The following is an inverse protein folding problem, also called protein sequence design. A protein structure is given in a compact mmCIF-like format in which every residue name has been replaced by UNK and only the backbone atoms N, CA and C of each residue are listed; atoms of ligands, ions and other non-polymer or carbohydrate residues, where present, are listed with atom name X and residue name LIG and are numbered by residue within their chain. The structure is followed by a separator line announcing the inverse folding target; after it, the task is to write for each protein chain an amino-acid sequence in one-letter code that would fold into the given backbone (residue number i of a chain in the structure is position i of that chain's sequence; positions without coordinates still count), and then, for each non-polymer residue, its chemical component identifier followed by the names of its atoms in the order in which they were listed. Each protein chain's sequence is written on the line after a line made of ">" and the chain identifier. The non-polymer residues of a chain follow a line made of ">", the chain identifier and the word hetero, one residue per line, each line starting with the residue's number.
data_IF_896276884199
#
_entry.id   IF_896276884199
#
_cell.length_a   1.000
_cell.length_b   1.000
_cell.length_c   1.000
_cell.angle_alpha   90.00
_cell.angle_beta   90.00
_cell.angle_gamma   90.00
#
_symmetry.space_group_name_H-M   'P 1'
#
loop_
_entity.id
_entity.type
_entity.pdbx_description
1 polymer ?
#
# COMPACT_ATOMS: atom_id res chain seq x y z
N UNK A 1 -58.32 45.41 -36.15
CA UNK A 1 -58.01 45.36 -35.00
C UNK A 1 -56.48 44.63 -34.72
N UNK A 2 -55.25 45.50 -34.59
CA UNK A 2 -53.81 44.77 -34.12
C UNK A 2 -54.53 44.26 -33.00
N UNK A 3 -54.01 43.32 -32.22
CA UNK A 3 -53.79 42.79 -31.19
C UNK A 3 -52.06 41.92 -31.13
N UNK A 4 -51.24 43.17 -30.73
CA UNK A 4 -49.80 42.96 -31.00
C UNK A 4 -49.34 42.40 -29.90
N UNK A 5 -48.56 41.84 -28.80
CA UNK A 5 -48.07 41.52 -27.77
C UNK A 5 -47.57 42.41 -26.77
N UNK A 6 -47.89 42.61 -25.70
CA UNK A 6 -47.31 43.49 -24.82
C UNK A 6 -46.44 43.63 -24.30
N UNK A 7 -45.61 42.27 -24.77
CA UNK A 7 -44.29 42.46 -23.66
C UNK A 7 -43.06 42.46 -25.50
N UNK A 8 -43.65 41.80 -26.93
CA UNK A 8 -42.78 41.68 -28.04
C UNK A 8 -42.81 42.06 -28.94
N UNK A 9 -43.71 43.41 -29.02
CA UNK A 9 -44.06 44.18 -30.17
C UNK A 9 -43.88 45.70 -29.59
N UNK A 10 -43.22 46.64 -30.36
CA UNK A 10 -43.32 47.48 -30.46
C UNK A 10 -44.78 48.78 -30.07
N UNK A 11 -45.36 48.36 -30.72
CA UNK A 11 -46.55 48.95 -30.51
C UNK A 11 -47.83 47.96 -30.21
N UNK A 12 -48.73 48.01 -29.34
CA UNK A 12 -50.04 46.62 -29.24
C UNK A 12 -50.90 47.30 -30.39
N UNK A 13 -50.83 48.36 -30.50
CA UNK A 13 -52.23 48.60 -31.74
C UNK A 13 -52.02 49.29 -33.07
N UNK A 14 -50.90 49.07 -33.46
CA UNK A 14 -50.03 49.27 -34.75
C UNK A 14 -49.29 48.43 -35.63
N UNK A 15 -49.98 47.46 -36.68
CA UNK A 15 -49.35 46.65 -37.96
C UNK A 15 -49.91 46.87 -39.08
N UNK A 16 -49.17 45.90 -39.89
CA UNK A 16 -49.32 46.46 -41.01
C UNK A 16 -50.61 46.08 -41.66
N UNK A 17 -51.95 47.39 -42.32
CA UNK A 17 -52.70 47.09 -42.94
C UNK A 17 -53.01 46.32 -43.89
N UNK A 18 -52.12 45.63 -44.38
CA UNK A 18 -52.32 44.60 -46.17
C UNK A 18 -51.89 43.25 -45.25
N UNK A 19 -51.11 43.33 -44.26
CA UNK A 19 -50.42 41.26 -44.34
C UNK A 19 -50.96 41.59 -42.50
N UNK A 20 -51.17 42.11 -41.76
CA UNK A 20 -51.56 42.14 -39.92
C UNK A 20 -50.58 41.98 -39.23
N UNK A 21 -49.01 41.86 -40.36
CA UNK A 21 -47.88 41.89 -39.12
C UNK A 21 -47.69 43.04 -37.83
N UNK A 22 -47.54 42.91 -37.19
CA UNK A 22 -46.74 43.77 -35.86
C UNK A 22 -45.14 43.79 -36.27
N UNK A 23 -44.68 44.95 -35.34
CA UNK A 23 -43.98 44.97 -35.66
C UNK A 23 -43.24 44.55 -34.35
N UNK A 24 -42.07 43.96 -34.37
CA UNK A 24 -41.29 42.48 -33.18
C UNK A 24 -40.19 43.68 -32.42
N UNK A 25 -40.30 43.28 -31.61
CA UNK A 25 -38.89 43.44 -30.61
C UNK A 25 -37.78 42.31 -30.75
N UNK A 26 -36.74 42.32 -31.53
CA UNK A 26 -35.44 42.00 -30.62
C UNK A 26 -35.56 40.66 -30.19
N UNK A 27 -35.83 39.40 -30.78
CA UNK A 27 -35.59 38.26 -29.72
C UNK A 27 -36.97 37.57 -30.10
N UNK A 28 -38.06 38.34 -30.81
CA UNK A 28 -39.50 37.84 -30.62
C UNK A 28 -39.96 37.58 -32.74
N UNK A 29 -40.41 36.82 -32.75
CA UNK A 29 -41.21 36.48 -34.15
C UNK A 29 -42.65 36.15 -34.33
N UNK A 30 -43.54 36.05 -35.25
CA UNK A 30 -44.59 36.03 -35.79
C UNK A 30 -45.71 36.96 -35.85
N UNK A 31 -46.64 36.61 -36.26
CA UNK A 31 -47.65 38.08 -36.99
C UNK A 31 -47.94 38.68 -35.72
N UNK A 32 -48.14 38.09 -34.29
CA UNK A 32 -48.29 39.14 -33.52
C UNK A 32 -47.10 39.39 -32.57
N UNK A 33 -46.08 38.67 -32.58
CA UNK A 33 -44.84 39.06 -31.81
C UNK A 33 -44.88 38.28 -30.57
N UNK A 34 -45.60 36.82 -30.66
CA UNK A 34 -45.89 36.09 -29.18
C UNK A 34 -44.92 35.06 -29.18
N UNK A 35 -44.16 34.78 -30.32
CA UNK A 35 -43.21 33.55 -29.94
C UNK A 35 -41.63 34.00 -30.10
N UNK A 36 -40.62 33.24 -29.20
CA UNK A 36 -39.52 33.85 -29.70
C UNK A 36 -38.87 33.32 -30.89
N UNK A 37 -37.95 34.03 -31.33
CA UNK A 37 -37.37 34.16 -32.41
C UNK A 37 -36.06 33.12 -32.60
N UNK A 38 -35.36 32.63 -33.52
CA UNK A 38 -34.10 31.84 -33.65
C UNK A 38 -33.15 32.32 -32.76
N UNK A 39 -32.69 31.95 -32.06
CA UNK A 39 -31.00 31.69 -30.70
C UNK A 39 -31.97 32.35 -29.94
N UNK A 40 -33.33 32.44 -29.71
CA UNK A 40 -34.03 32.63 -28.01
C UNK A 40 -34.96 31.87 -27.91
N UNK A 41 -35.04 31.79 -26.14
CA UNK A 41 -35.86 31.01 -25.89
C UNK A 41 -36.63 31.63 -24.83
N UNK A 42 -38.32 30.77 -24.54
CA UNK A 42 -39.50 31.43 -23.58
C UNK A 42 -38.46 31.26 -22.07
N UNK A 43 -38.13 32.20 -21.48
CA UNK A 43 -38.22 32.26 -19.95
C UNK A 43 -39.08 32.00 -19.26
N UNK A 44 -39.65 30.59 -18.24
CA UNK A 44 -40.65 30.48 -17.54
C UNK A 44 -41.50 31.60 -16.45
N UNK A 45 -40.19 32.01 -16.13
CA UNK A 45 -40.21 33.24 -14.97
C UNK A 45 -40.74 34.37 -15.45
N UNK A 46 -40.13 34.93 -16.45
CA UNK A 46 -40.50 36.71 -16.81
C UNK A 46 -41.49 36.54 -18.30
N UNK A 47 -42.02 35.52 -18.65
CA UNK A 47 -42.45 35.00 -19.66
C UNK A 47 -42.03 36.32 -20.93
N UNK A 48 -40.61 36.37 -20.90
CA UNK A 48 -40.21 36.86 -21.69
C UNK A 48 -38.83 36.30 -22.84
N UNK A 49 -39.28 36.50 -24.53
CA UNK A 49 -37.52 35.19 -24.94
C UNK A 49 -36.15 36.31 -24.61
N UNK A 50 -35.64 35.63 -24.28
CA UNK A 50 -34.21 36.03 -23.87
C UNK A 50 -33.20 34.85 -24.55
N UNK A 51 -31.75 35.48 -25.23
CA UNK A 51 -31.09 35.00 -25.95
C UNK A 51 -30.08 33.60 -25.77
N UNK A 52 -30.37 32.81 -26.55
CA UNK A 52 -29.71 30.85 -26.31
C UNK A 52 -28.27 31.60 -25.54
N UNK A 53 -27.36 32.53 -26.73
CA UNK A 53 -26.13 32.79 -26.28
C UNK A 53 -25.12 31.83 -26.05
N UNK A 54 -25.40 30.40 -27.07
CA UNK A 54 -24.89 29.26 -27.23
C UNK A 54 -23.26 29.80 -27.50
N UNK A 55 -21.89 29.35 -27.00
CA UNK A 55 -20.85 29.61 -27.25
C UNK A 55 -20.54 28.69 -28.70
N UNK A 56 -20.09 29.60 -29.89
CA UNK A 56 -19.54 28.84 -31.35
C UNK A 56 -18.95 28.20 -30.92
N UNK A 57 -17.30 28.25 -30.38
CA UNK A 57 -16.60 27.28 -29.63
C UNK A 57 -16.73 26.04 -29.32
N UNK A 58 -17.85 26.04 -28.72
CA UNK A 58 -18.35 24.67 -27.76
C UNK A 58 -19.55 24.46 -28.13
N UNK A 59 -20.64 24.79 -28.74
CA UNK A 59 -21.76 23.84 -29.35
C UNK A 59 -21.96 24.03 -30.67
N UNK A 60 -22.92 23.10 -31.18
CA UNK A 60 -23.00 22.50 -31.92
C UNK A 60 -23.75 23.22 -33.20
N UNK A 61 -24.66 24.27 -32.73
CA UNK A 61 -25.52 25.33 -32.71
C UNK A 61 -25.93 26.48 -32.28
N UNK A 62 -26.32 27.55 -32.52
CA UNK A 62 -25.99 28.54 -31.42
C UNK A 62 -27.65 28.79 -31.05
N UNK A 63 -28.51 27.62 -31.01
CA UNK A 63 -29.71 27.65 -31.10
C UNK A 63 -29.81 26.72 -29.41
N UNK A 64 -30.87 26.56 -28.65
CA UNK A 64 -31.13 26.03 -27.24
C UNK A 64 -32.20 25.25 -27.28
N UNK A 65 -32.97 24.67 -26.36
CA UNK A 65 -33.70 23.92 -26.08
C UNK A 65 -34.64 25.17 -25.32
N UNK A 66 -36.39 24.53 -25.31
CA UNK A 66 -36.85 25.68 -24.56
C UNK A 66 -37.16 25.88 -22.91
N UNK A 67 -35.38 24.82 -22.76
CA UNK A 67 -34.76 25.80 -20.82
C UNK A 67 -33.83 26.26 -21.12
N UNK A 68 -33.35 26.69 -22.35
CA UNK A 68 -32.02 27.45 -22.54
C UNK A 68 -31.02 26.82 -22.41
N UNK A 69 -30.99 25.55 -22.68
CA UNK A 69 -29.65 24.80 -22.59
C UNK A 69 -29.04 24.61 -24.12
N UNK A 70 -27.74 24.88 -24.94
CA UNK A 70 -27.37 24.47 -25.34
C UNK A 70 -26.68 23.34 -25.75
N UNK A 71 -26.49 23.06 -27.50
CA UNK A 71 -26.21 21.31 -27.25
C UNK A 71 -24.83 21.55 -27.53
N UNK A 72 -24.09 20.60 -26.83
CA UNK A 72 -22.28 20.84 -26.85
C UNK A 72 -21.81 19.91 -27.45
N UNK A 73 -20.88 20.27 -28.26
CA UNK A 73 -19.54 19.85 -28.84
C UNK A 73 -19.18 18.58 -27.68
N UNK A 74 -19.03 17.20 -28.11
CA UNK A 74 -17.93 16.83 -27.37
C UNK A 74 -16.57 16.88 -26.65
N UNK A 75 -16.54 17.09 -25.19
CA UNK A 75 -15.64 17.58 -24.83
C UNK A 75 -16.00 18.87 -23.64
N UNK A 76 -16.97 19.07 -23.85
CA UNK A 76 -17.86 20.84 -23.81
C UNK A 76 -18.98 20.46 -22.79
N UNK A 77 -19.15 21.22 -21.51
CA UNK A 77 -20.33 21.03 -20.10
C UNK A 77 -20.90 22.50 -20.22
N UNK A 78 -22.04 22.58 -19.69
CA UNK A 78 -22.20 23.93 -19.11
C UNK A 78 -23.55 24.03 -20.24
N UNK A 79 -24.84 25.16 -19.25
CA UNK A 79 -25.78 25.85 -20.48
C UNK A 79 -25.16 26.84 -21.23
N UNK A 80 -24.45 27.06 -21.65
CA UNK A 80 -23.79 27.91 -23.09
C UNK A 80 -23.04 27.11 -23.30
N UNK A 81 -22.57 25.89 -23.00
CA UNK A 81 -21.23 25.28 -23.53
C UNK A 81 -19.76 26.02 -23.42
N UNK A 82 -19.81 26.39 -22.62
CA UNK A 82 -18.41 27.67 -22.39
C UNK A 82 -17.82 26.80 -21.50
N UNK A 83 -17.75 25.26 -20.95
CA UNK A 83 -16.77 24.48 -19.93
C UNK A 83 -16.53 23.51 -20.44
N UNK A 84 -15.57 23.30 -20.12
CA UNK A 84 -14.58 21.83 -20.19
C UNK A 84 -15.16 20.76 -19.61
N UNK A 85 -15.81 19.47 -20.50
CA UNK A 85 -16.44 18.32 -19.73
C UNK A 85 -15.15 17.60 -18.97
N UNK A 86 -15.75 16.91 -17.82
CA UNK A 86 -14.49 15.50 -16.98
C UNK A 86 -13.99 14.70 -18.07
N UNK A 87 -12.31 14.83 -17.84
CA UNK A 87 -11.87 14.31 -18.93
C UNK A 87 -11.07 15.11 -20.07
N UNK A 88 -11.52 16.75 -19.95
CA UNK A 88 -10.88 17.81 -21.21
C UNK A 88 -10.79 18.70 -20.12
N UNK A 89 -9.67 19.59 -21.04
CA UNK A 89 -9.13 20.89 -20.71
C UNK A 89 -9.07 21.96 -21.85
N UNK A 90 -8.49 22.95 -21.58
CA UNK A 90 -8.10 24.42 -21.64
C UNK A 90 -9.49 24.32 -23.61
N UNK A 91 -10.53 25.15 -22.98
CA UNK A 91 -11.12 25.94 -23.49
C UNK A 91 -10.56 26.69 -24.77
N UNK A 92 -10.77 26.35 -25.82
CA UNK A 92 -9.53 27.03 -26.79
C UNK A 92 -11.37 27.84 -27.84
N UNK A 93 -10.61 28.40 -28.75
CA UNK A 93 -11.64 28.68 -30.17
C UNK A 93 -12.48 27.87 -30.65
N UNK A 94 -12.15 26.49 -30.56
CA UNK A 94 -12.59 25.35 -31.52
C UNK A 94 -13.07 24.17 -30.53
N UNK A 95 -12.89 23.95 -29.60
CA UNK A 95 -12.91 22.79 -28.21
C UNK A 95 -12.62 23.10 -27.23
N UNK A 96 -12.87 21.88 -26.24
CA UNK A 96 -12.26 21.62 -25.04
C UNK A 96 -10.53 20.52 -26.27
N UNK A 97 -9.70 20.05 -25.24
CA UNK A 97 -8.62 18.88 -25.43
C UNK A 97 -8.86 17.67 -24.35
N UNK A 98 -8.61 16.60 -24.73
CA UNK A 98 -8.78 15.62 -24.32
C UNK A 98 -7.47 15.02 -22.90
N UNK A 99 -8.04 15.22 -21.79
CA UNK A 99 -6.68 14.92 -20.96
C UNK A 99 -5.39 13.87 -20.94
N UNK A 100 -4.36 14.15 -21.83
CA UNK A 100 -3.56 13.20 -22.04
C UNK A 100 -2.64 12.47 -20.75
N UNK A 101 -3.63 11.32 -19.65
CA UNK A 101 -3.04 10.86 -18.47
C UNK A 101 -2.42 10.20 -18.43
N UNK A 102 -1.48 8.70 -19.85
CA UNK A 102 -1.12 8.32 -20.06
C UNK A 102 -2.49 6.72 -19.86
N UNK A 103 -3.15 7.21 -19.83
CA UNK A 103 -4.21 6.10 -19.39
C UNK A 103 -4.08 5.54 -18.17
N UNK A 104 -3.72 6.53 -16.99
CA UNK A 104 -3.64 6.24 -15.59
C UNK A 104 -4.18 6.99 -14.77
N UNK A 105 -4.90 7.46 -15.48
CA UNK A 105 -6.10 8.81 -15.36
C UNK A 105 -7.37 9.15 -16.46
N UNK A 106 -7.82 9.18 -16.15
CA UNK A 106 -9.58 9.83 -16.85
C UNK A 106 -9.93 11.38 -16.61
N UNK A 107 -9.12 11.91 -15.52
CA UNK A 107 -9.72 13.11 -15.07
C UNK A 107 -8.08 13.92 -15.38
N UNK A 108 -8.52 15.25 -15.55
CA UNK A 108 -7.80 16.62 -15.33
C UNK A 108 -7.91 17.76 -14.90
N UNK A 109 -6.85 18.61 -14.24
CA UNK A 109 -7.73 19.69 -14.13
C UNK A 109 -8.27 20.83 -15.78
N UNK A 110 -9.45 21.23 -15.34
CA UNK A 110 -9.93 22.02 -17.05
C UNK A 110 -9.03 23.33 -17.36
N UNK A 111 -8.44 23.94 -16.40
CA UNK A 111 -7.21 24.90 -17.10
C UNK A 111 -5.90 24.43 -17.42
N UNK A 112 -5.00 23.31 -16.66
CA UNK A 112 -3.92 23.65 -16.93
C UNK A 112 -3.66 22.24 -17.41
N UNK A 113 -4.76 21.04 -17.52
CA UNK A 113 -4.30 20.01 -17.41
C UNK A 113 -3.37 18.72 -16.77
N UNK A 114 -3.55 19.00 -15.60
CA UNK A 114 -2.70 18.10 -14.79
C UNK A 114 -3.39 17.42 -14.26
N UNK A 115 -3.11 16.04 -14.67
CA UNK A 115 -3.96 14.73 -14.28
C UNK A 115 -4.38 14.69 -12.74
N UNK A 116 -5.34 14.32 -12.49
CA UNK A 116 -6.29 14.04 -11.23
C UNK A 116 -5.96 12.60 -10.57
N UNK A 117 -5.59 12.18 -9.41
CA UNK A 117 -5.98 10.96 -8.88
C UNK A 117 -5.35 9.87 -10.01
N UNK A 118 -4.01 9.86 -9.95
CA UNK A 118 -2.36 9.39 -10.86
C UNK A 118 -3.19 7.58 -10.32
N UNK A 119 -3.14 6.45 -11.05
CA UNK A 119 -3.52 5.10 -11.00
C UNK A 119 -1.84 4.65 -10.85
N UNK A 120 -2.09 3.11 -10.54
CA UNK A 120 -1.01 2.29 -11.05
C UNK A 120 0.32 2.35 -10.04
N UNK A 121 0.34 3.02 -9.28
CA UNK A 121 1.48 3.81 -8.91
C UNK A 121 2.28 5.07 -9.99
N UNK A 122 1.60 5.74 -10.22
CA UNK A 122 1.89 6.78 -11.25
C UNK A 122 2.00 7.83 -10.80
N UNK A 123 2.76 8.73 -11.05
CA UNK A 123 2.75 10.35 -10.72
C UNK A 123 3.58 11.17 -11.79
N UNK A 124 3.63 12.68 -11.30
CA UNK A 124 3.82 13.37 -12.53
C UNK A 124 2.64 13.99 -13.03
N UNK A 125 3.00 14.91 -13.91
CA UNK A 125 1.56 16.09 -14.26
C UNK A 125 0.77 15.32 -15.49
N UNK A 126 1.30 14.17 -15.94
CA UNK A 126 0.94 13.20 -17.05
C UNK A 126 0.80 12.36 -16.83
N UNK A 127 0.82 12.02 -15.69
CA UNK A 127 1.04 10.25 -14.89
C UNK A 127 1.91 9.55 -15.33
N UNK A 128 3.44 10.10 -15.94
CA UNK A 128 4.20 9.80 -17.19
C UNK A 128 5.69 9.31 -16.32
N UNK A 129 5.60 9.20 -15.14
CA UNK A 129 6.52 8.97 -14.19
C UNK A 129 6.21 7.27 -12.98
N UNK A 130 6.66 6.97 -12.42
CA UNK A 130 6.29 5.96 -11.04
C UNK A 130 7.02 6.82 -9.95
N UNK A 131 5.69 6.55 -9.07
CA UNK A 131 5.92 7.10 -7.38
C UNK A 131 7.24 6.65 -6.98
N UNK A 132 7.92 7.30 -6.09
CA UNK A 132 9.09 6.78 -4.83
C UNK A 132 8.88 5.48 -4.69
N UNK A 133 9.63 4.35 -4.70
CA UNK A 133 10.02 3.16 -4.29
C UNK A 133 9.69 2.37 -5.51
N UNK A 134 9.16 3.10 -6.84
CA UNK A 134 8.82 2.31 -7.84
C UNK A 134 9.84 2.53 -9.39
N UNK A 135 9.84 1.80 -10.05
CA UNK A 135 10.39 1.74 -11.47
C UNK A 135 9.88 1.17 -12.26
N UNK A 136 9.76 1.88 -13.39
CA UNK A 136 9.11 1.24 -14.59
C UNK A 136 9.40 0.14 -15.40
N UNK A 137 8.88 -1.02 -15.83
CA UNK A 137 9.10 -2.80 -16.06
C UNK A 137 9.00 -1.98 -17.39
N UNK A 138 9.64 -2.91 -18.54
CA UNK A 138 9.34 -3.07 -19.38
C UNK A 138 8.20 -3.92 -20.19
N UNK A 139 7.73 -4.97 -18.95
CA UNK A 139 6.82 -6.15 -18.63
C UNK A 139 6.08 -6.44 -17.39
N UNK A 140 4.70 -6.34 -17.60
CA UNK A 140 4.08 -5.54 -18.52
C UNK A 140 4.59 -4.39 -18.80
N UNK A 141 4.28 -3.98 -20.22
CA UNK A 141 4.76 -2.51 -20.91
C UNK A 141 4.09 -1.60 -19.90
N UNK A 142 5.26 -1.09 -19.44
CA UNK A 142 5.51 0.50 -18.71
C UNK A 142 4.69 0.38 -17.78
N UNK A 143 4.54 -0.93 -16.77
CA UNK A 143 3.81 -1.13 -15.38
C UNK A 143 4.85 -0.59 -14.45
N UNK A 144 4.23 0.24 -12.98
CA UNK A 144 4.91 0.70 -11.98
C UNK A 144 4.83 -0.90 -11.42
N UNK A 145 6.81 -1.40 -11.04
CA UNK A 145 6.98 -2.14 -9.95
C UNK A 145 7.51 -2.15 -8.70
N UNK A 146 7.26 -2.00 -7.46
CA UNK A 146 7.98 -1.52 -6.42
C UNK A 146 9.50 -2.42 -6.22
N UNK A 147 10.56 -1.09 -6.26
CA UNK A 147 12.11 -1.99 -6.26
C UNK A 147 11.94 -3.23 -5.57
N UNK A 148 12.72 -3.72 -5.85
CA UNK A 148 12.80 -4.78 -4.75
C UNK A 148 14.08 -4.52 -3.45
N UNK A 149 13.96 -3.59 -3.05
CA UNK A 149 15.32 -3.39 -2.09
C UNK A 149 14.49 -3.92 -0.68
N UNK A 150 16.00 -4.21 0.43
CA UNK A 150 15.49 -4.21 1.23
C UNK A 150 14.67 -2.99 2.05
N UNK A 151 13.62 -3.24 3.16
CA UNK A 151 12.79 -2.14 3.41
C UNK A 151 13.86 -1.78 4.65
N UNK A 152 14.40 -2.52 5.65
CA UNK A 152 15.18 -2.11 6.66
C UNK A 152 16.52 -1.98 5.88
N UNK A 153 16.74 -2.22 5.03
CA UNK A 153 18.88 -1.97 4.61
C UNK A 153 18.72 -1.14 3.27
N UNK A 154 17.71 -0.20 2.90
CA UNK A 154 17.90 0.61 1.97
C UNK A 154 17.12 1.99 1.77
N UNK A 155 17.24 2.79 1.41
CA UNK A 155 16.61 4.13 1.01
C UNK A 155 15.50 4.01 0.22
N UNK A 156 15.50 2.28 -0.61
CA UNK A 156 14.50 1.76 -1.33
C UNK A 156 14.07 2.49 -2.75
N UNK A 157 14.92 3.80 -3.33
CA UNK A 157 14.51 4.38 -4.21
C UNK A 157 15.65 3.15 -5.42
N UNK A 158 15.08 2.72 -6.44
CA UNK A 158 16.03 1.85 -7.89
C UNK A 158 15.93 2.48 -9.01
N UNK A 159 17.27 2.33 -9.22
CA UNK A 159 17.23 2.46 -10.85
C UNK A 159 17.70 0.93 -11.91
N UNK A 160 16.92 1.14 -12.71
CA UNK A 160 17.49 -0.11 -13.60
C UNK A 160 18.97 0.49 -14.80
N UNK A 161 19.87 -0.21 -14.92
CA UNK A 161 21.19 0.31 -16.03
C UNK A 161 21.78 0.19 -17.12
N UNK A 162 21.70 1.04 -17.63
CA UNK A 162 22.06 0.65 -19.39
C UNK A 162 22.67 -0.87 -19.42
N UNK A 163 21.58 -1.44 -20.03
CA UNK A 163 21.98 -3.09 -20.41
C UNK A 163 21.82 -4.23 -19.14
N UNK A 164 21.26 -3.23 -18.13
CA UNK A 164 20.64 -4.44 -17.13
C UNK A 164 18.88 -4.40 -17.49
N UNK A 165 18.44 -5.58 -16.81
CA UNK A 165 16.78 -6.22 -17.15
C UNK A 165 16.46 -5.72 -15.50
N UNK A 166 17.15 -6.20 -14.66
CA UNK A 166 16.72 -5.81 -13.06
C UNK A 166 16.75 -4.16 -12.56
N UNK A 167 16.37 -3.73 -11.39
CA UNK A 167 16.65 -2.66 -11.03
C UNK A 167 17.67 -2.57 -9.98
N UNK A 168 18.49 -2.10 -9.72
CA UNK A 168 19.49 -2.02 -8.58
C UNK A 168 19.25 -0.30 -7.54
N UNK A 169 19.35 -0.74 -5.99
CA UNK A 169 18.80 0.07 -5.25
C UNK A 169 19.90 1.04 -5.63
N UNK A 170 19.34 2.15 -5.38
CA UNK A 170 20.31 3.11 -4.99
C UNK A 170 21.67 3.78 -4.10
N UNK A 171 20.97 3.17 -2.91
CA UNK A 171 21.62 3.94 -1.60
C UNK A 171 21.63 2.37 -0.43
N UNK A 172 22.33 1.78 0.02
CA UNK A 172 22.56 0.97 0.77
C UNK A 172 22.73 1.45 2.35
N UNK A 173 22.25 0.85 3.27
CA UNK A 173 22.69 1.39 4.82
C UNK A 173 24.24 0.90 5.00
N UNK A 174 24.49 1.50 5.87
CA UNK A 174 26.44 0.84 6.49
C UNK A 174 25.91 -0.45 6.59
N UNK A 175 27.19 -1.68 5.99
CA UNK A 175 27.13 -2.37 6.89
C UNK A 175 26.09 -3.49 5.14
N UNK A 176 26.13 -2.76 4.52
CA UNK A 176 24.91 -3.88 3.52
C UNK A 176 25.41 -3.50 1.63
N UNK A 177 25.12 -4.20 1.22
CA UNK A 177 25.58 -4.54 -0.09
C UNK A 177 24.58 -4.78 -0.95
N UNK A 178 25.20 -5.18 -2.53
CA UNK A 178 24.42 -6.13 -3.76
C UNK A 178 23.43 -4.87 -3.89
N UNK A 179 22.75 -5.42 -5.49
CA UNK A 179 21.70 -4.71 -5.96
C UNK A 179 20.57 -4.58 -5.34
N UNK A 180 20.09 -5.18 -4.42
CA UNK A 180 18.75 -5.29 -3.91
C UNK A 180 19.33 -4.68 -2.41
N UNK A 181 20.18 -4.53 -1.90
CA UNK A 181 20.71 -4.09 -0.15
C UNK A 181 20.67 -4.99 0.55
N UNK A 182 20.27 -6.33 0.22
CA UNK A 182 20.23 -7.94 1.04
C UNK A 182 21.44 -8.73 1.54
N UNK A 183 22.47 -7.92 0.96
CA UNK A 183 24.15 -8.68 1.34
C UNK A 183 24.78 -8.17 2.50
N UNK A 184 25.83 -8.92 3.10
CA UNK A 184 26.55 -8.09 3.84
C UNK A 184 27.39 -7.66 3.42
N UNK A 185 27.48 -6.25 3.56
CA UNK A 185 29.23 -6.23 2.85
C UNK A 185 30.73 -6.10 4.32
N UNK A 186 31.95 -6.09 3.38
CA UNK A 186 32.86 -6.70 3.99
C UNK A 186 33.26 -5.85 5.78
N UNK A 187 33.51 -6.69 6.27
CA UNK A 187 33.68 -6.37 7.59
C UNK A 187 32.17 -6.64 8.21
N UNK A 188 31.56 -7.17 7.93
CA UNK A 188 29.74 -7.81 8.26
C UNK A 188 29.21 -9.10 8.24
N UNK A 189 29.19 -9.56 8.83
CA UNK A 189 28.36 -10.80 9.17
C UNK A 189 26.90 -10.94 8.78
N UNK A 190 26.19 -12.37 8.41
CA UNK A 190 24.43 -11.84 8.81
C UNK A 190 24.23 -12.64 10.19
N UNK A 191 23.34 -12.07 11.06
CA UNK A 191 22.67 -12.35 11.94
C UNK A 191 21.44 -12.00 11.70
N UNK A 192 20.43 -13.34 11.50
CA UNK A 192 19.14 -12.96 11.64
C UNK A 192 18.19 -11.93 10.56
N UNK A 193 19.08 -12.05 9.57
CA UNK A 193 18.55 -11.32 8.54
C UNK A 193 19.58 -9.53 8.49
N UNK A 194 20.03 -9.35 9.59
CA UNK A 194 20.38 -8.06 9.95
C UNK A 194 22.27 -8.38 9.58
N UNK A 195 22.80 -7.70 9.32
CA UNK A 195 24.25 -7.48 9.11
C UNK A 195 25.10 -6.32 10.32
N UNK A 196 25.80 -7.77 10.97
CA UNK A 196 26.54 -7.17 12.05
C UNK A 196 27.77 -6.76 11.61
N UNK A 197 28.46 -6.04 12.66
CA UNK A 197 29.70 -5.55 12.14
C UNK A 197 30.34 -6.39 12.84
N UNK A 198 31.54 -7.00 12.61
CA UNK A 198 32.41 -7.48 13.10
C UNK A 198 33.46 -7.38 14.22
N UNK A 199 33.92 -7.81 14.99
CA UNK A 199 34.73 -7.49 15.84
C UNK A 199 35.83 -8.49 15.95
N UNK A 200 37.10 -8.00 15.31
CA UNK A 200 38.42 -8.09 15.49
C UNK A 200 39.56 -7.87 16.35
N UNK A 201 38.97 -7.08 17.47
CA UNK A 201 39.95 -6.50 18.35
C UNK A 201 41.02 -5.70 17.93
N UNK A 202 40.73 -5.34 16.52
CA UNK A 202 41.84 -4.42 16.04
C UNK A 202 43.05 -5.35 15.49
N UNK A 203 42.92 -6.58 14.93
CA UNK A 203 43.75 -7.45 14.69
C UNK A 203 43.98 -8.04 13.61
N UNK A 204 43.02 -6.97 12.52
CA UNK A 204 43.09 -7.62 10.91
C UNK A 204 42.95 -6.08 10.49
N UNK A 205 43.72 -6.27 9.61
CA UNK A 205 44.25 -5.39 8.63
C UNK A 205 43.06 -4.74 7.06
N UNK A 206 41.57 -4.43 7.14
CA UNK A 206 40.76 -4.36 6.30
C UNK A 206 41.40 -3.86 4.79
N UNK A 207 42.58 -3.62 4.73
CA UNK A 207 43.56 -3.14 3.40
C UNK A 207 44.15 -4.23 2.77
N UNK A 208 44.64 -5.07 3.83
CA UNK A 208 45.48 -6.29 3.18
C UNK A 208 44.70 -7.62 3.24
N UNK A 209 43.51 -7.38 3.96
CA UNK A 209 42.57 -8.88 4.09
C UNK A 209 40.88 -8.51 2.93
N UNK A 210 41.00 -9.30 2.16
CA UNK A 210 39.65 -8.99 1.20
C UNK A 210 38.56 -9.50 1.54
N UNK A 211 38.64 -10.24 3.08
CA UNK A 211 37.58 -10.60 3.93
C UNK A 211 38.18 -10.54 5.10
N UNK A 212 37.29 -9.16 6.04
CA UNK A 212 37.63 -9.48 7.34
C UNK A 212 37.55 -10.66 8.58
N UNK A 213 36.42 -11.14 7.65
CA UNK A 213 35.79 -12.26 8.95
C UNK A 213 34.95 -12.95 7.58
N UNK A 214 34.00 -14.10 8.33
CA UNK A 214 33.50 -15.18 7.58
C UNK A 214 32.00 -14.04 7.59
N UNK A 215 31.47 -14.68 6.36
CA UNK A 215 29.75 -13.65 6.32
C UNK A 215 28.65 -14.07 7.16
N UNK A 216 28.91 -15.82 7.82
CA UNK A 216 28.01 -16.77 8.22
C UNK A 216 28.41 -16.87 9.33
N UNK A 217 29.29 -17.03 9.93
CA UNK A 217 29.55 -16.95 11.55
C UNK A 217 30.53 -15.44 12.39
N UNK A 218 30.97 -14.68 11.29
CA UNK A 218 31.59 -13.26 12.00
C UNK A 218 32.61 -14.10 12.51
N UNK A 219 33.32 -15.31 12.16
CA UNK A 219 34.55 -15.12 12.86
C UNK A 219 36.23 -14.97 12.11
N UNK A 220 36.56 -14.27 12.37
CA UNK A 220 37.82 -13.38 12.18
C UNK A 220 38.79 -13.94 10.87
N UNK A 221 39.11 -13.39 10.11
CA UNK A 221 40.25 -14.27 9.34
C UNK A 221 40.97 -13.55 9.15
N UNK A 222 42.62 -14.36 8.79
CA UNK A 222 43.83 -13.45 9.12
C UNK A 222 44.38 -12.48 10.11
N UNK A 223 43.92 -13.03 11.32
CA UNK A 223 44.32 -12.47 12.43
C UNK A 223 45.82 -11.87 12.81
N UNK A 224 46.60 -10.77 12.42
CA UNK A 224 47.61 -10.16 12.85
C UNK A 224 48.43 -10.34 14.05
N UNK A 225 49.55 -9.84 14.14
CA UNK A 225 50.45 -10.05 15.24
C UNK A 225 50.32 -11.33 15.93
N UNK A 226 50.85 -12.59 15.56
CA UNK A 226 50.61 -13.79 16.18
C UNK A 226 49.33 -13.82 17.13
N UNK A 227 48.27 -13.47 16.68
CA UNK A 227 46.61 -13.53 17.64
C UNK A 227 45.88 -14.71 16.73
N UNK A 228 45.40 -15.38 17.57
CA UNK A 228 43.96 -16.29 17.31
C UNK A 228 42.97 -15.88 17.82
N UNK A 229 42.01 -17.01 17.86
CA UNK A 229 40.26 -16.82 18.58
C UNK A 229 39.57 -16.59 17.50
N UNK A 230 37.94 -16.27 17.55
CA UNK A 230 37.46 -16.23 16.58
C UNK A 230 37.40 -14.78 17.07
N UNK A 231 37.45 -13.76 17.58
CA UNK A 231 37.74 -12.27 17.64
C UNK A 231 39.25 -11.96 17.44
N UNK A 232 40.07 -12.76 17.32
CA UNK A 232 41.44 -12.67 17.24
C UNK A 232 42.31 -12.05 18.36
N UNK A 233 41.31 -12.59 20.04
CA UNK A 233 41.61 -12.20 21.15
C UNK A 233 42.50 -12.76 21.57
N UNK A 234 42.96 -14.23 21.79
CA UNK A 234 44.07 -15.06 22.16
C UNK A 234 45.29 -14.67 21.45
N UNK A 235 46.22 -14.80 21.84
CA UNK A 235 47.63 -15.35 21.15
C UNK A 235 47.87 -16.51 20.45
N UNK A 236 48.13 -16.84 18.98
CA UNK A 236 48.53 -17.97 18.43
C UNK A 236 49.36 -19.05 19.48
N UNK A 237 49.71 -20.29 19.01
CA UNK A 237 50.28 -21.25 20.18
C UNK A 237 51.80 -21.39 20.22
N UNK A 238 52.14 -21.25 21.07
CA UNK A 238 53.51 -20.94 21.43
C UNK A 238 54.09 -19.51 21.36
N UNK A 239 52.90 -18.69 21.49
CA UNK A 239 52.61 -16.90 21.82
C UNK A 239 52.05 -16.92 23.49
N UNK A 240 52.69 -15.52 24.04
CA UNK A 240 51.81 -15.29 25.29
C UNK A 240 51.97 -13.84 25.12
N UNK A 241 51.02 -13.48 25.48
CA UNK A 241 50.47 -12.01 25.64
C UNK A 241 51.72 -11.00 26.41
N UNK A 242 52.37 -9.89 25.84
CA UNK A 242 53.58 -9.27 26.91
C UNK A 242 52.64 -8.38 27.97
N UNK A 243 53.34 -8.36 29.55
CA UNK A 243 53.16 -7.81 30.30
C UNK A 243 52.78 -6.39 30.08
N UNK A 244 53.32 -5.69 29.22
CA UNK A 244 53.67 -4.12 29.31
C UNK A 244 52.02 -3.89 28.57
N UNK A 245 51.66 -4.79 27.48
CA UNK A 245 50.75 -4.42 26.63
C UNK A 245 50.40 -5.40 25.34
N UNK A 246 49.36 -5.27 24.55
CA UNK A 246 48.18 -5.66 24.13
C UNK A 246 49.25 -7.00 23.10
N UNK A 247 50.11 -7.15 23.10
CA UNK A 247 51.36 -7.90 21.81
C UNK A 247 51.14 -9.16 22.36
N UNK A 248 51.50 -10.45 21.56
CA UNK A 248 51.84 -11.39 21.62
C UNK A 248 53.47 -11.57 21.13
N UNK A 249 54.04 -12.52 22.31
CA UNK A 249 55.37 -12.33 22.23
C UNK A 249 55.87 -13.73 22.30
N UNK A 250 56.72 -13.94 21.42
CA UNK A 250 56.78 -16.03 21.54
C UNK A 250 57.66 -16.60 22.75
N UNK A 251 57.17 -17.58 23.45
CA UNK A 251 57.64 -18.21 24.69
C UNK A 251 58.70 -18.79 24.27
N UNK A 252 59.90 -17.75 25.13
CA UNK A 252 60.81 -18.34 25.46
C UNK A 252 60.82 -19.97 25.85
N UNK A 253 61.62 -20.70 25.89
CA UNK A 253 61.64 -22.40 25.97
C UNK A 253 62.84 -22.19 26.92
N UNK A 254 62.49 -21.79 28.24
CA UNK A 254 63.15 -21.55 29.49
C UNK A 254 63.75 -23.15 29.50
N UNK A 255 64.83 -23.92 29.16
CA UNK A 255 65.21 -25.46 29.36
C UNK A 255 65.20 -25.31 31.45
N UNK A 256 64.58 -25.80 31.76
CA UNK A 256 64.48 -26.63 33.27
C UNK A 256 65.54 -27.54 33.16
N UNK A 257 66.18 -27.52 34.06
CA UNK A 257 67.77 -28.55 33.91
C UNK A 257 66.55 -29.62 34.48
N UNK A 258 67.18 -30.93 33.72
CA UNK A 258 67.01 -32.41 33.95
C UNK A 258 67.26 -32.40 35.74
N UNK A 259 66.01 -32.38 35.98
CA UNK A 259 65.67 -33.04 37.14
C UNK A 259 65.88 -34.62 37.59
N UNK A 260 67.16 -35.23 37.80
CA UNK A 260 67.50 -36.76 37.75
C UNK A 260 66.69 -37.31 38.60
N UNK A 261 65.97 -38.20 37.83
CA UNK A 261 64.92 -39.26 38.47
C UNK A 261 66.06 -40.43 38.93
N UNK A 262 66.26 -39.73 40.26
CA UNK A 262 66.82 -41.22 41.44
C UNK A 262 66.16 -42.27 41.35
N UNK A 263 66.58 -43.62 40.32
CA UNK A 263 66.18 -44.78 40.03
C UNK A 263 66.23 -45.28 41.53
N UNK A 264 65.17 -45.94 42.46
CA UNK A 264 65.54 -46.91 43.08
C UNK A 264 64.24 -48.48 42.78
N UNK A 265 64.78 -49.39 42.54
CA UNK A 265 64.09 -50.49 42.52
C UNK A 265 63.52 -51.46 43.96
N UNK A 266 62.39 -52.40 43.59
CA UNK A 266 61.87 -52.84 42.80
C UNK A 266 60.13 -53.71 43.37
N UNK A 267 59.51 -54.71 43.16
CA UNK A 267 59.96 -55.37 41.86
C UNK A 267 58.09 -55.63 41.29
N UNK A 268 58.03 -56.02 39.78
CA UNK A 268 56.74 -57.02 39.65
C UNK A 268 56.00 -58.02 40.20
N UNK A 269 54.63 -57.47 40.11
CA UNK A 269 54.35 -59.14 39.85
C UNK A 269 52.57 -58.34 38.88
N UNK A 270 52.23 -59.49 38.37
CA UNK A 270 51.43 -59.60 37.24
C UNK A 270 49.64 -60.08 37.10
N UNK A 271 49.24 -59.29 36.19
CA UNK A 271 48.14 -59.62 35.59
C UNK A 271 46.80 -59.55 36.30
N UNK A 272 46.17 -58.80 35.10
CA UNK A 272 44.53 -58.59 35.59
C UNK A 272 43.80 -59.31 36.23
N UNK A 273 42.87 -59.07 36.36
CA UNK A 273 41.15 -59.59 36.18
C UNK A 273 40.15 -58.04 36.60
N UNK A 274 39.26 -58.37 36.11
CA UNK A 274 37.62 -58.36 35.87
C UNK A 274 37.07 -57.48 37.63
N UNK A 275 36.08 -56.73 37.14
CA UNK A 275 35.02 -56.73 38.12
C UNK A 275 34.34 -57.57 39.29
N UNK A 276 33.64 -56.99 40.36
CA UNK A 276 32.63 -56.00 40.42
C UNK A 276 32.15 -55.53 41.77
N UNK A 277 31.05 -54.50 42.04
CA UNK A 277 30.44 -53.97 42.83
C UNK A 277 30.08 -54.22 44.07
N UNK A 278 30.17 -53.29 45.43
CA UNK A 278 29.94 -53.15 46.06
C UNK A 278 30.23 -51.89 47.49
N UNK A 279 29.45 -50.96 47.45
CA UNK A 279 28.15 -50.95 48.34
C UNK A 279 28.43 -50.77 50.04
N UNK A 280 28.46 -49.70 50.96
CA UNK A 280 27.57 -49.59 52.06
C UNK A 280 28.24 -47.82 52.59
N UNK A 281 27.06 -46.98 52.38
CA UNK A 281 26.27 -46.75 53.51
C UNK A 281 26.32 -45.96 54.87
N UNK A 282 26.31 -44.90 54.96
CA UNK A 282 25.80 -44.16 56.22
C UNK A 282 25.31 -42.98 55.94
N UNK A 283 24.45 -42.46 55.81
CA UNK A 283 23.04 -42.23 56.34
C UNK A 283 23.55 -40.86 57.44
N UNK A 284 22.67 -39.44 56.97
CA UNK A 284 21.95 -38.67 57.64
C UNK A 284 21.97 -37.37 57.14
N UNK A 285 20.60 -37.23 56.70
CA UNK A 285 19.98 -35.42 56.48
C UNK A 285 19.86 -34.67 57.89
N UNK A 286 19.16 -33.37 57.35
CA UNK A 286 18.67 -32.22 56.74
C UNK A 286 19.48 -31.18 56.06
N UNK A 287 18.83 -30.56 55.49
CA UNK A 287 17.53 -29.98 55.22
C UNK A 287 17.47 -29.05 54.17
N UNK A 288 16.34 -28.89 53.21
CA UNK A 288 15.71 -27.75 52.60
C UNK A 288 16.11 -26.63 51.77
N UNK A 289 15.96 -26.68 50.54
CA UNK A 289 15.62 -25.50 49.82
C UNK A 289 16.24 -25.14 48.41
N UNK A 290 15.74 -25.78 47.07
CA UNK A 290 15.52 -24.92 46.03
C UNK A 290 17.28 -24.44 45.30
N UNK A 291 17.23 -24.45 43.57
CA UNK A 291 16.81 -25.29 42.99
C UNK A 291 18.05 -25.61 41.56
N UNK A 292 17.29 -25.85 40.29
CA UNK A 292 17.75 -26.65 38.96
C UNK A 292 19.25 -27.44 38.90
N UNK A 293 19.39 -27.92 37.79
CA UNK A 293 20.59 -28.98 37.52
C UNK A 293 21.63 -28.04 36.28
N UNK A 294 22.95 -28.34 36.44
CA UNK A 294 23.45 -28.07 34.69
C UNK A 294 23.27 -28.99 34.02
N UNK A 295 23.39 -28.83 32.36
CA UNK A 295 24.78 -29.70 31.15
C UNK A 295 25.01 -31.28 32.14
N UNK A 296 25.25 -32.05 31.90
CA UNK A 296 25.03 -32.67 30.19
C UNK A 296 24.05 -34.11 29.89
N UNK A 297 23.61 -34.69 28.28
CA UNK A 297 24.28 -34.55 27.66
C UNK A 297 23.37 -35.39 26.37
N UNK A 298 24.47 -35.76 25.04
CA UNK A 298 23.75 -36.47 24.04
C UNK A 298 23.10 -37.61 24.01
N UNK A 299 22.02 -37.70 23.96
CA UNK A 299 21.68 -39.41 23.02
C UNK A 299 20.79 -38.78 21.77
N UNK A 300 20.82 -39.66 21.50
CA UNK A 300 20.29 -39.44 19.85
C UNK A 300 19.33 -40.61 19.61
N UNK A 301 18.15 -40.01 19.78
CA UNK A 301 17.02 -40.57 19.93
C UNK A 301 15.68 -40.14 19.05
N UNK A 302 14.97 -40.56 17.72
CA UNK A 302 13.89 -39.78 17.14
C UNK A 302 12.87 -39.35 19.03
N UNK A 303 12.23 -38.46 18.12
CA UNK A 303 11.25 -37.90 18.99
C UNK A 303 10.18 -38.66 19.51
N UNK A 304 10.73 -38.89 20.89
CA UNK A 304 9.84 -39.06 22.11
C UNK A 304 8.83 -38.30 21.84
N UNK A 305 7.51 -38.28 21.35
CA UNK A 305 6.49 -37.63 21.48
C UNK A 305 5.86 -37.82 23.37
N UNK A 306 5.66 -36.92 23.95
CA UNK A 306 5.31 -37.17 24.42
C UNK A 306 3.70 -37.10 24.47
N UNK A 307 3.53 -38.57 25.72
CA UNK A 307 2.12 -39.02 25.21
C UNK A 307 0.60 -38.15 25.77
N UNK A 308 0.42 -36.68 25.15
CA UNK A 308 -0.30 -36.56 25.78
C UNK A 308 -1.92 -36.90 25.40
N UNK A 309 -2.26 -37.37 26.93
CA UNK A 309 -3.46 -37.99 27.33
C UNK A 309 -4.64 -37.40 26.52
N UNK A 310 -4.91 -38.41 25.94
CA UNK A 310 -6.77 -38.09 24.74
C UNK A 310 -7.49 -37.07 25.70
N UNK A 311 -7.53 -36.64 26.92
CA UNK A 311 -7.99 -35.66 27.47
C UNK A 311 -7.63 -34.49 27.33
N UNK A 312 -6.21 -34.49 28.32
CA UNK A 312 -5.34 -33.10 27.58
C UNK A 312 -5.39 -33.07 26.31
N UNK A 313 -5.25 -33.91 25.31
CA UNK A 313 -5.53 -33.47 23.76
C UNK A 313 -6.90 -32.73 23.80
N UNK A 314 -7.87 -33.23 23.42
CA UNK A 314 -8.89 -32.62 23.97
C UNK A 314 -9.67 -31.15 24.54
N UNK A 315 -8.89 -30.85 26.22
CA UNK A 315 -8.89 -29.82 26.63
C UNK A 315 -8.14 -29.02 25.49
N UNK A 316 -6.73 -29.40 24.76
CA UNK A 316 -6.18 -27.79 24.12
C UNK A 316 -7.06 -28.44 22.83
N UNK A 317 -7.74 -28.99 22.07
CA UNK A 317 -9.02 -28.45 20.85
C UNK A 317 -9.65 -27.67 21.54
N UNK A 318 -10.62 -28.62 22.44
CA UNK A 318 -11.47 -27.10 23.07
C UNK A 318 -11.23 -25.52 23.69
N UNK A 319 -9.76 -25.74 23.90
CA UNK A 319 -9.55 -24.47 24.42
C UNK A 319 -8.91 -23.43 23.40
N UNK A 320 -8.58 -23.86 22.22
CA UNK A 320 -8.37 -23.65 20.77
C UNK A 320 -9.65 -23.18 19.98
N UNK A 321 -10.48 -23.89 19.85
CA UNK A 321 -11.90 -23.70 19.65
C UNK A 321 -12.87 -22.46 20.13
N UNK A 322 -12.76 -22.67 21.68
CA UNK A 322 -13.57 -21.10 22.23
C UNK A 322 -12.78 -19.92 21.97
N UNK A 323 -11.09 -19.99 21.73
CA UNK A 323 -10.39 -18.73 21.68
C UNK A 323 -10.82 -18.81 19.90
N UNK A 324 -11.21 -18.96 19.16
CA UNK A 324 -11.07 -18.98 17.57
C UNK A 324 -12.96 -18.72 17.92
N UNK A 325 -13.46 -19.18 18.32
CA UNK A 325 -15.39 -18.60 18.69
C UNK A 325 -15.20 -17.30 19.12
N UNK A 326 -14.44 -16.81 20.02
CA UNK A 326 -14.11 -15.51 21.15
C UNK A 326 -13.30 -14.66 20.09
N UNK A 327 -12.96 -14.94 19.36
CA UNK A 327 -12.05 -13.85 18.14
C UNK A 327 -13.25 -13.53 17.17
N UNK A 328 -13.92 -14.77 16.74
CA UNK A 328 -14.91 -14.77 15.27
C UNK A 328 -15.85 -13.63 16.14
N UNK A 329 -16.47 -13.90 16.98
CA UNK A 329 -17.81 -13.13 18.12
C UNK A 329 -16.99 -11.44 18.10
N UNK A 330 -15.65 -11.31 18.56
CA UNK A 330 -15.25 -9.88 18.46
C UNK A 330 -15.11 -9.46 17.23
N UNK A 331 -14.68 -9.81 16.29
CA UNK A 331 -14.65 -9.29 14.84
C UNK A 331 -15.90 -9.16 14.46
N UNK A 332 -17.34 -9.74 14.45
CA UNK A 332 -17.94 -9.54 14.32
C UNK A 332 -18.77 -8.58 14.86
N UNK A 333 -18.23 -8.12 16.06
CA UNK A 333 -18.49 -6.80 16.88
C UNK A 333 -18.19 -5.88 16.59
N UNK A 334 -16.69 -6.06 16.24
CA UNK A 334 -15.89 -4.78 15.72
C UNK A 334 -16.60 -4.45 14.56
N UNK A 335 -17.04 -5.12 13.47
CA UNK A 335 -18.05 -5.06 12.33
C UNK A 335 -19.08 -4.54 12.56
N UNK A 336 -19.82 -4.41 12.97
CA UNK A 336 -20.95 -4.31 13.53
C UNK A 336 -21.00 -2.97 13.99
N UNK A 337 -20.07 -2.68 15.18
CA UNK A 337 -19.75 -1.54 15.55
C UNK A 337 -19.34 0.10 14.90
N UNK A 338 -18.49 -1.01 14.07
CA UNK A 338 -18.06 0.28 12.45
C UNK A 338 -18.94 0.52 12.05
N UNK A 339 -19.82 -0.46 11.05
CA UNK A 339 -20.87 -0.22 10.66
C UNK A 339 -22.23 0.87 11.26
N UNK A 340 -22.24 0.54 12.17
CA UNK A 340 -23.16 1.34 13.39
C UNK A 340 -22.42 3.00 12.82
N UNK A 341 -21.18 3.20 13.37
CA UNK A 341 -20.38 4.24 13.33
C UNK A 341 -20.20 4.88 11.74
N UNK A 342 -20.21 4.13 11.20
CA UNK A 342 -20.68 4.99 9.71
C UNK A 342 -21.74 5.28 9.55
N UNK A 343 -22.62 4.31 9.61
CA UNK A 343 -24.42 4.98 9.53
C UNK A 343 -24.59 6.17 10.45
N UNK A 344 -23.60 6.27 11.45
CA UNK A 344 -23.98 7.49 12.14
C UNK A 344 -23.81 8.60 11.58
N UNK A 345 -21.80 8.73 10.88
CA UNK A 345 -21.34 9.60 9.98
C UNK A 345 -22.11 9.90 8.74
N UNK A 346 -22.49 9.31 8.38
CA UNK A 346 -24.00 9.22 7.34
C UNK A 346 -25.18 9.98 7.38
N UNK A 347 -25.52 9.76 8.71
CA UNK A 347 -27.29 10.26 9.35
C UNK A 347 -26.65 11.92 10.07
N UNK A 348 -25.29 12.46 10.34
CA UNK A 348 -25.38 13.41 11.06
C UNK A 348 -25.58 14.02 9.85
N UNK A 349 -26.48 15.37 10.20
CA UNK A 349 -26.18 16.53 9.08
C UNK A 349 -25.06 17.26 9.62
N UNK A 350 -24.54 17.60 8.26
CA UNK A 350 -23.12 18.15 8.32
C UNK A 350 -23.81 19.54 8.99
N UNK A 351 -23.15 20.02 10.26
CA UNK A 351 -22.89 21.52 10.39
C UNK A 351 -21.56 21.92 11.13
N UNK A 352 -20.94 22.65 9.93
CA UNK A 352 -19.98 23.84 10.28
C UNK A 352 -20.04 25.27 10.88
N UNK A 353 -19.96 25.35 12.26
CA UNK A 353 -19.84 26.85 12.71
C UNK A 353 -19.04 27.15 12.53
N UNK A 354 -19.40 27.95 11.05
CA UNK A 354 -18.23 29.50 11.18
C UNK A 354 -18.67 30.35 12.24
N UNK A 355 -17.56 30.75 12.83
CA UNK A 355 -17.96 31.72 14.00
C UNK A 355 -17.10 32.83 12.89
N UNK A 356 -18.53 33.74 12.57
CA UNK A 356 -17.96 34.80 12.28
C UNK A 356 -18.33 35.69 13.88
N UNK A 357 -17.56 36.77 13.95
CA UNK A 357 -17.77 37.51 15.03
C UNK A 357 -18.82 38.13 15.09
N UNK A 358 -19.73 38.12 16.35
CA UNK A 358 -20.98 39.19 16.62
C UNK A 358 -22.49 38.71 16.48
N UNK A 359 -22.43 37.17 15.57
CA UNK A 359 -23.78 36.97 15.24
C UNK A 359 -24.15 35.01 15.26
N UNK A 360 -24.77 34.74 15.69
CA UNK A 360 -25.09 32.87 15.46
C UNK A 360 -26.56 33.31 14.61
N UNK A 361 -26.22 32.89 13.47
CA UNK A 361 -27.40 32.68 12.64
C UNK A 361 -27.61 31.24 12.43
N UNK A 362 -28.62 30.29 12.69
CA UNK A 362 -28.60 29.07 12.44
C UNK A 362 -29.51 29.27 11.40
N UNK A 363 -28.98 28.88 9.94
CA UNK A 363 -29.28 28.53 8.38
C UNK A 363 -29.46 27.28 8.73
N UNK A 364 -30.69 26.47 8.32
CA UNK A 364 -30.98 25.24 7.91
C UNK A 364 -31.44 25.24 6.34
N UNK A 365 -29.80 24.95 5.71
CA UNK A 365 -30.41 24.10 4.30
C UNK A 365 -30.95 23.46 4.39
N UNK A 366 -32.41 22.85 4.17
CA UNK A 366 -32.98 22.15 3.33
C UNK A 366 -33.18 22.39 1.80
N UNK A 367 -33.76 21.83 1.21
CA UNK A 367 -33.72 21.92 -0.55
C UNK A 367 -32.67 22.16 -1.04
N UNK A 368 -31.78 20.81 -2.15
CA UNK A 368 -31.73 20.61 -3.31
C UNK A 368 -30.82 19.65 -3.48
N UNK A 369 -31.34 18.31 -3.01
CA UNK A 369 -30.83 16.86 -4.41
C UNK A 369 -31.86 16.97 -4.79
N UNK A 370 -31.99 16.88 -6.22
CA UNK A 370 -32.82 16.52 -7.29
C UNK A 370 -32.13 14.59 -7.14
N UNK A 371 -33.02 13.76 -7.63
CA UNK A 371 -32.82 12.08 -8.10
C UNK A 371 -32.17 11.77 -6.92
N UNK A 372 -33.02 11.15 -6.51
CA UNK A 372 -32.77 9.55 -5.64
C UNK A 372 -33.85 8.45 -6.34
N UNK A 373 -33.29 7.85 -7.22
CA UNK A 373 -34.68 6.92 -7.90
C UNK A 373 -35.28 6.56 -7.07
N UNK A 374 -36.86 6.25 -7.28
CA UNK A 374 -37.82 5.73 -6.40
C UNK A 374 -38.53 4.35 -7.75
N UNK A 375 -37.53 3.66 -7.73
CA UNK A 375 -38.01 2.81 -8.99
C UNK A 375 -37.24 1.52 -8.79
N UNK A 376 -37.61 0.53 -7.99
CA UNK A 376 -37.04 -0.93 -7.71
C UNK A 376 -37.17 -1.59 -6.39
N UNK A 377 -37.75 -1.58 -5.75
CA UNK A 377 -38.45 -2.41 -4.90
C UNK A 377 -40.04 -2.20 -4.15
N UNK A 378 -41.01 -2.48 -5.27
CA UNK A 378 -42.27 -3.14 -5.19
C UNK A 378 -42.77 -3.82 -6.37
N UNK A 379 -42.00 -5.05 -6.26
CA UNK A 379 -42.47 -6.40 -7.27
C UNK A 379 -43.39 -6.76 -6.07
N UNK A 380 -45.08 -6.80 -6.42
CA UNK A 380 -45.84 -6.99 -5.64
C UNK A 380 -45.92 -8.84 -6.05
N UNK A 381 -46.20 -9.31 -5.09
CA UNK A 381 -47.06 -11.05 -5.45
C UNK A 381 -47.90 -11.65 -5.62
N UNK A 382 -48.34 -10.92 -6.85
CA UNK A 382 -49.16 -11.32 -7.77
C UNK A 382 -49.51 -13.14 -8.05
N UNK A 383 -50.06 -13.63 -6.94
CA UNK A 383 -50.42 -14.76 -6.54
C UNK A 383 -51.18 -15.35 -7.40
N UNK A 384 -50.91 -15.90 -8.97
CA UNK A 384 -52.04 -16.32 -9.64
C UNK A 384 -51.55 -17.77 -10.18
N UNK A 385 -52.87 -18.88 -9.55
CA UNK A 385 -52.84 -20.01 -10.04
C UNK A 385 -52.66 -20.62 -10.88
N UNK A 386 -52.22 -21.25 -11.97
CA UNK A 386 -52.72 -22.32 -12.69
C UNK A 386 -51.98 -23.09 -13.17
N UNK A 387 -52.32 -24.45 -13.60
CA UNK A 387 -52.12 -26.19 -12.81
C UNK A 387 -50.94 -26.69 -13.86
N UNK A 388 -50.54 -27.82 -13.26
CA UNK A 388 -50.36 -28.97 -14.30
C UNK A 388 -48.93 -28.75 -14.87
N UNK A 389 -47.75 -28.96 -13.63
CA UNK A 389 -46.62 -29.71 -14.06
C UNK A 389 -45.51 -30.05 -14.41
N UNK A 390 -44.69 -29.90 -13.90
CA UNK A 390 -43.84 -30.65 -14.40
C UNK A 390 -42.27 -30.03 -15.24
N UNK A 391 -41.37 -29.56 -14.73
CA UNK A 391 -40.08 -29.43 -15.28
C UNK A 391 -38.93 -29.49 -13.89
N UNK A 392 -37.94 -30.90 -14.10
CA UNK A 392 -36.62 -30.80 -14.68
C UNK A 392 -35.96 -30.69 -14.22
N UNK A 393 -35.02 -31.20 -13.35
CA UNK A 393 -33.27 -30.32 -13.27
C UNK A 393 -32.92 -30.87 -14.43
N UNK A 394 -31.47 -29.28 -15.31
CA UNK A 394 -30.91 -29.57 -15.95
C UNK A 394 -29.41 -28.66 -15.86
N UNK A 395 -28.83 -28.91 -15.54
CA UNK A 395 -27.34 -28.33 -15.71
C UNK A 395 -27.02 -27.86 -16.92
N UNK A 396 -26.13 -27.61 -17.68
CA UNK A 396 -24.93 -27.51 -18.20
C UNK A 396 -23.49 -26.80 -17.57
N UNK A 397 -22.24 -27.75 -17.86
CA UNK A 397 -20.78 -28.47 -17.68
C UNK A 397 -20.16 -27.26 -19.05
N UNK A 398 -19.18 -26.40 -18.84
CA UNK A 398 -18.52 -26.23 -19.87
C UNK A 398 -18.50 -25.75 -20.93
N UNK A 399 -17.64 -24.18 -21.33
CA UNK A 399 -16.92 -24.92 -22.02
C UNK A 399 -15.40 -23.51 -22.56
N UNK A 400 -14.32 -23.97 -22.44
CA UNK A 400 -12.79 -23.16 -23.19
C UNK A 400 -12.67 -23.33 -23.85
N UNK A 401 -12.47 -22.09 -24.70
CA UNK A 401 -11.57 -22.20 -25.99
C UNK A 401 -12.32 -20.68 -26.92
N UNK A 402 -10.99 -19.93 -27.55
CA UNK A 402 -9.43 -19.90 -27.77
C UNK A 402 -8.93 -18.75 -26.69
#
# INVERSE_FOLDING_TARGET
>A
LCNCSVVGSINTTECNSTTGQCHCLEGYTGLRCQSCAQDFYLESQSQRCHPCGCSPAGSTTTQCDDSGQCQCKTGVKGLKCDQCSDGYYRFNETSCEPCQCNNHSKTCDHVTGTCLHCQENTEGDHCERCKERFYRSEHPVHACHRCPCSTVASTGTCRIQPGETAPRCDQCKTGYTGPNCNQCDNGYYNSDSICVRCKCNGNVDPVRSPSVCKPESGECIGCLYHTAGFHCESCEDGYIRDPEGTNCTKKEATLAPETREFTTSAPNISKATTFPTTVTNSTLSPTTIQTLFPISSSDNSTSAFADVSWTQFNIIILTVIIIVVVLLMGFVGAVYMYREYQNRKLNAPFWTIELKEDNISFSSYHDSIPNADVSGLLEDDGNEVAPNGQLTLTTPMHNYKA
#
